data_IF_471120310120
#
_entry.id   IF_471120310120
#
_cell.length_a   1.000
_cell.length_b   1.000
_cell.length_c   1.000
_cell.angle_alpha   90.00
_cell.angle_beta   90.00
_cell.angle_gamma   90.00
#
_symmetry.space_group_name_H-M   'P 1'
#
loop_
_entity.id
_entity.type
_entity.pdbx_description
1 polymer ?
#
# COMPACT_ATOMS: atom_id res chain seq x y z
N UNK A 1 24.49 -7.90 -2.73
CA UNK A 1 23.25 -7.82 -2.14
C UNK A 1 23.50 -8.76 -0.22
N UNK A 2 23.13 -7.89 0.68
CA UNK A 2 23.25 -8.54 2.07
C UNK A 2 21.87 -9.05 2.22
N UNK A 3 22.14 -10.53 2.20
CA UNK A 3 20.68 -11.36 2.72
C UNK A 3 19.73 -10.74 3.76
N UNK A 4 18.57 -10.57 3.38
CA UNK A 4 17.82 -10.23 4.81
C UNK A 4 17.53 -11.30 5.34
N UNK A 5 17.57 -11.23 7.07
CA UNK A 5 17.11 -12.24 7.79
C UNK A 5 15.64 -12.26 7.61
N UNK A 6 15.00 -13.82 8.16
CA UNK A 6 13.47 -14.09 8.70
C UNK A 6 13.28 -12.58 8.95
N UNK A 7 13.62 -12.32 10.27
CA UNK A 7 12.90 -11.48 11.06
C UNK A 7 13.10 -9.72 10.35
N UNK A 8 14.01 -9.43 9.88
CA UNK A 8 14.00 -8.43 9.14
C UNK A 8 12.65 -8.53 7.87
N UNK A 9 13.05 -9.58 7.09
CA UNK A 9 11.53 -9.41 6.03
C UNK A 9 10.13 -9.66 6.58
N UNK A 10 10.21 -10.45 7.90
CA UNK A 10 8.95 -10.52 8.50
C UNK A 10 8.39 -9.01 9.61
N UNK A 11 9.71 -8.00 9.56
CA UNK A 11 9.26 -6.74 9.76
C UNK A 11 9.12 -5.90 8.59
N UNK A 12 9.67 -5.93 7.69
CA UNK A 12 9.85 -5.06 6.08
C UNK A 12 7.99 -5.11 5.58
N UNK A 13 7.89 -6.79 4.91
CA UNK A 13 6.59 -7.13 4.33
C UNK A 13 5.30 -6.48 4.87
N UNK A 14 5.18 -6.84 6.48
CA UNK A 14 4.07 -6.52 7.00
C UNK A 14 3.54 -4.59 7.11
N UNK A 15 5.12 -4.27 7.23
CA UNK A 15 4.93 -2.07 6.76
C UNK A 15 4.64 -1.85 5.40
N UNK A 16 5.03 -2.74 4.30
CA UNK A 16 4.27 -2.61 2.97
C UNK A 16 3.15 -2.64 2.80
N UNK A 17 2.18 -3.71 3.37
CA UNK A 17 0.95 -3.97 3.52
C UNK A 17 0.49 -2.99 4.39
N UNK A 18 0.76 -2.36 5.40
CA UNK A 18 0.06 -1.50 6.76
C UNK A 18 0.04 -0.48 5.63
N UNK A 19 0.87 -0.21 5.07
CA UNK A 19 0.96 1.12 4.36
C UNK A 19 0.13 1.18 2.87
N UNK A 20 0.07 -0.14 2.07
CA UNK A 20 -0.82 0.19 1.83
C UNK A 20 -2.31 -0.08 1.74
N UNK A 21 -2.85 -0.41 2.84
CA UNK A 21 -4.19 -0.33 3.28
C UNK A 21 -4.40 0.87 3.53
N UNK A 22 -3.11 1.66 4.20
CA UNK A 22 -3.47 3.61 4.50
C UNK A 22 -3.80 3.79 3.40
N UNK A 23 -3.04 3.65 2.23
CA UNK A 23 -3.21 4.52 1.01
C UNK A 23 -4.34 4.05 0.46
N UNK A 24 -4.78 3.38 0.56
CA UNK A 24 -6.46 2.86 0.39
C UNK A 24 -7.19 3.19 0.67
N UNK A 25 -7.36 3.65 2.15
CA UNK A 25 -8.03 4.76 2.96
C UNK A 25 -7.89 6.01 2.80
N UNK A 26 -6.63 6.47 2.53
CA UNK A 26 -6.35 8.30 2.07
C UNK A 26 -6.62 8.08 0.69
N UNK A 27 -6.93 7.29 -0.63
CA UNK A 27 -7.63 7.64 -1.25
C UNK A 27 -9.07 7.48 -1.45
N UNK A 28 -9.47 6.92 -0.63
CA UNK A 28 -11.66 6.88 -0.65
C UNK A 28 -11.79 8.49 0.28
N UNK A 29 -10.88 8.87 1.39
CA UNK A 29 -10.48 10.11 1.88
C UNK A 29 -10.53 11.23 1.01
N UNK A 30 -9.68 11.28 0.20
CA UNK A 30 -9.28 11.96 -0.70
C UNK A 30 -10.27 12.27 -1.84
N UNK A 31 -10.83 10.68 -2.50
CA UNK A 31 -11.92 10.95 -3.43
C UNK A 31 -13.42 11.80 -2.90
N UNK A 32 -13.53 11.37 -1.89
CA UNK A 32 -14.66 11.79 -0.89
C UNK A 32 -14.65 13.29 -0.99
N UNK A 33 -13.34 14.19 -0.44
CA UNK A 33 -13.30 15.24 -0.23
C UNK A 33 -13.03 16.10 -1.91
N UNK A 34 -12.69 15.20 -2.67
CA UNK A 34 -12.78 15.74 -4.33
C UNK A 34 -14.16 16.59 -4.45
N UNK A 35 -14.78 14.84 -4.31
CA UNK A 35 -16.30 14.86 -4.89
C UNK A 35 -17.26 16.18 -3.73
N UNK A 36 -16.72 16.44 -2.84
CA UNK A 36 -17.44 17.07 -1.62
C UNK A 36 -17.16 19.06 -2.21
N UNK A 37 -16.26 18.50 -2.89
CA UNK A 37 -16.02 20.28 -3.26
C UNK A 37 -16.60 20.18 -4.99
N UNK A 38 -18.00 20.98 -4.52
CA UNK A 38 -19.16 21.18 -5.82
C UNK A 38 -18.35 22.16 -6.89
N UNK A 39 -18.52 21.96 -7.89
CA UNK A 39 -18.36 22.67 -9.34
C UNK A 39 -18.52 24.28 -8.99
N UNK A 40 -19.73 24.62 -8.12
CA UNK A 40 -19.70 25.89 -8.15
C UNK A 40 -19.23 26.20 -7.35
N UNK A 41 -18.47 25.62 -6.41
CA UNK A 41 -17.20 26.63 -4.85
C UNK A 41 -15.93 26.87 -6.27
N UNK A 42 -15.69 25.99 -7.41
CA UNK A 42 -14.29 26.40 -8.21
C UNK A 42 -14.93 27.76 -9.09
N UNK A 43 -16.52 27.71 -9.51
CA UNK A 43 -16.88 28.72 -10.19
C UNK A 43 -17.15 30.22 -9.21
N UNK A 44 -17.06 29.84 -7.69
CA UNK A 44 -17.38 31.07 -7.29
C UNK A 44 -15.77 31.37 -6.88
N UNK A 45 -14.83 31.11 -7.50
CA UNK A 45 -13.59 31.54 -7.07
C UNK A 45 -13.10 32.66 -8.56
N UNK A 46 -14.17 32.73 -9.37
CA UNK A 46 -13.63 33.79 -10.22
C UNK A 46 -14.37 35.51 -10.25
N UNK A 47 -14.44 35.60 -9.35
CA UNK A 47 -14.69 36.72 -8.87
C UNK A 47 -13.03 37.90 -8.53
N UNK A 48 -12.96 38.94 -9.09
CA UNK A 48 -11.75 39.87 -9.67
C UNK A 48 -11.31 39.92 -8.22
N UNK A 49 -10.16 39.81 -8.09
CA UNK A 49 -9.50 40.23 -6.65
C UNK A 49 -9.28 39.08 -5.92
N UNK A 50 -9.84 37.66 -6.07
CA UNK A 50 -9.68 36.68 -5.18
C UNK A 50 -8.76 36.10 -5.65
N UNK A 51 -7.89 35.56 -4.44
CA UNK A 51 -7.06 34.74 -4.39
C UNK A 51 -6.82 33.16 -5.22
N UNK A 52 -7.04 33.04 -6.65
CA UNK A 52 -7.44 32.10 -7.46
C UNK A 52 -5.87 31.14 -6.90
N UNK A 53 -4.89 31.72 -6.56
CA UNK A 53 -3.80 30.18 -6.60
C UNK A 53 -3.28 29.61 -5.40
N UNK A 54 -4.07 29.97 -4.04
CA UNK A 54 -4.52 28.83 -2.65
C UNK A 54 -5.45 27.92 -3.16
N UNK A 55 -6.77 28.14 -4.08
CA UNK A 55 -7.60 27.41 -4.51
C UNK A 55 -7.11 26.12 -5.26
N UNK A 56 -6.76 26.51 -6.32
CA UNK A 56 -5.93 25.89 -7.42
C UNK A 56 -5.13 25.48 -6.74
N UNK A 57 -3.88 25.50 -6.02
CA UNK A 57 -2.89 24.93 -5.69
C UNK A 57 -3.35 23.91 -4.70
N UNK A 58 -4.19 23.54 -3.70
CA UNK A 58 -4.49 23.23 -2.94
C UNK A 58 -5.33 21.90 -3.75
N UNK A 59 -6.14 21.98 -5.05
CA UNK A 59 -6.90 21.01 -5.37
C UNK A 59 -5.83 20.43 -6.27
N UNK A 60 -4.50 20.94 -6.74
CA UNK A 60 -3.59 20.31 -7.43
C UNK A 60 -2.65 19.39 -6.97
N UNK A 61 -2.42 19.59 -5.52
CA UNK A 61 -1.86 19.15 -4.43
C UNK A 61 -2.71 17.71 -4.20
N UNK A 62 -3.91 18.23 -3.73
CA UNK A 62 -4.79 16.83 -3.21
C UNK A 62 -4.60 15.68 -4.73
N UNK A 63 -4.72 15.78 -5.81
CA UNK A 63 -4.67 15.35 -7.11
C UNK A 63 -3.59 14.44 -6.88
N UNK A 64 -2.71 15.20 -7.22
CA UNK A 64 -1.16 14.70 -6.89
C UNK A 64 -1.34 13.84 -5.97
N UNK A 65 -1.58 13.77 -4.23
CA UNK A 65 -1.22 13.00 -3.49
C UNK A 65 -2.13 12.15 -3.87
N UNK A 66 -3.77 11.68 -4.73
CA UNK A 66 -4.17 10.63 -4.61
C UNK A 66 -3.13 9.80 -5.99
N UNK A 67 -3.05 10.65 -6.67
CA UNK A 67 -2.04 10.06 -8.18
C UNK A 67 -0.77 9.05 -7.01
N UNK A 68 -0.38 9.59 -6.20
CA UNK A 68 0.98 8.88 -5.85
C UNK A 68 0.61 7.73 -5.15
N UNK A 69 -0.83 7.44 -4.33
CA UNK A 69 -1.19 6.56 -3.61
C UNK A 69 -1.86 5.26 -4.52
N UNK A 70 -2.51 6.11 -5.48
CA UNK A 70 -2.67 5.07 -6.27
C UNK A 70 -1.90 4.62 -7.01
N UNK A 71 -0.48 4.86 -7.32
CA UNK A 71 0.39 4.01 -7.64
C UNK A 71 1.12 2.81 -7.16
N UNK A 72 0.89 3.49 -5.73
CA UNK A 72 1.51 2.52 -4.72
C UNK A 72 0.82 1.53 -4.09
N UNK A 73 -0.67 1.59 -4.71
CA UNK A 73 -1.37 0.85 -4.43
C UNK A 73 -1.79 -0.14 -5.62
N UNK A 74 -1.54 -0.02 -7.01
CA UNK A 74 -1.65 -0.72 -8.06
C UNK A 74 -0.15 -1.19 -7.95
N UNK A 75 1.09 -0.76 -7.46
CA UNK A 75 2.23 -1.79 -8.02
C UNK A 75 2.03 -2.73 -6.58
N UNK A 76 1.67 -2.30 -5.54
CA UNK A 76 1.51 -3.48 -4.56
C UNK A 76 0.93 -4.87 -5.13
N UNK A 77 -0.64 -4.14 -5.84
CA UNK A 77 -1.89 -4.92 -6.36
C UNK A 77 -0.56 -5.80 -7.05
N UNK A 78 -0.13 -5.51 -8.35
CA UNK A 78 0.71 -6.21 -9.19
C UNK A 78 1.62 -6.79 -8.47
N UNK A 79 2.57 -7.03 -7.15
CA UNK A 79 3.38 -7.58 -6.62
C UNK A 79 2.60 -9.21 -6.25
N UNK A 80 1.27 -8.80 -5.67
CA UNK A 80 0.22 -9.40 -5.32
C UNK A 80 0.04 -10.57 -5.92
N UNK A 81 -0.35 -9.81 -6.86
CA UNK A 81 -0.86 -10.82 -8.46
C UNK A 81 0.08 -11.94 -8.34
N UNK A 82 0.97 -11.42 -8.38
CA UNK A 82 2.48 -12.28 -9.25
C UNK A 82 2.92 -13.56 -8.27
N UNK A 83 2.49 -13.38 -7.15
CA UNK A 83 2.66 -14.06 -5.83
C UNK A 83 1.93 -15.68 -6.54
N UNK A 84 2.41 -16.64 -5.94
CA UNK A 84 1.43 -17.89 -6.17
C UNK A 84 0.76 -17.78 -4.70
N UNK A 85 -0.15 -19.18 -5.49
CA UNK A 85 -1.75 -19.01 -4.88
C UNK A 85 -1.28 -19.41 -3.47
N UNK A 86 -0.19 -19.79 -3.26
CA UNK A 86 0.23 -20.27 -1.54
C UNK A 86 0.19 -19.11 -1.48
N UNK A 87 1.17 -18.36 -1.19
CA UNK A 87 1.77 -16.97 -0.42
C UNK A 87 0.49 -16.27 -0.78
N UNK A 88 0.08 -15.96 -1.90
CA UNK A 88 -1.51 -14.38 -1.37
C UNK A 88 -2.10 -15.11 -0.49
N UNK A 89 -2.19 -16.53 -0.57
CA UNK A 89 -3.36 -17.03 0.97
C UNK A 89 -3.13 -16.63 2.04
N UNK A 90 -1.31 -17.16 2.17
CA UNK A 90 -0.96 -16.82 3.29
C UNK A 90 -0.79 -15.27 4.20
N UNK A 91 -0.71 -14.05 2.88
CA UNK A 91 -0.43 -12.97 2.93
C UNK A 91 -1.79 -12.58 3.28
N UNK A 92 -2.66 -12.62 2.80
CA UNK A 92 -4.13 -12.41 2.70
C UNK A 92 -4.70 -12.78 3.97
N UNK A 93 -4.16 -13.72 5.25
CA UNK A 93 -4.52 -14.47 6.01
C UNK A 93 -3.23 -13.78 6.82
N UNK A 94 -2.55 -13.82 6.71
CA UNK A 94 -1.41 -13.02 8.07
C UNK A 94 -1.39 -11.59 7.88
N UNK A 95 -1.40 -10.73 7.30
CA UNK A 95 -0.91 -9.06 7.17
C UNK A 95 -2.60 -8.34 6.92
N UNK A 96 -3.77 -8.82 5.67
CA UNK A 96 -4.18 -8.39 5.23
C UNK A 96 -5.80 -8.45 6.29
N UNK A 97 -5.67 -9.54 6.80
CA UNK A 97 -7.07 -10.14 7.03
C UNK A 97 -6.56 -10.34 8.71
N UNK A 98 -6.24 -9.41 9.64
CA UNK A 98 -5.80 -9.15 10.70
C UNK A 98 -6.84 -9.65 12.12
N UNK A 99 -7.63 -10.70 11.75
CA UNK A 99 -8.62 -10.52 13.09
C UNK A 99 -8.16 -11.91 13.74
N UNK A 100 -7.64 -12.86 13.15
CA UNK A 100 -7.43 -14.21 14.42
C UNK A 100 -5.71 -14.54 13.86
N UNK A 101 -4.79 -14.40 14.82
CA UNK A 101 -3.73 -14.78 14.88
C UNK A 101 -3.16 -16.25 14.71
N UNK A 102 -4.32 -16.85 15.10
CA UNK A 102 -4.24 -18.87 14.76
C UNK A 102 -4.78 -18.92 13.49
N UNK A 103 -5.49 -18.17 12.56
CA UNK A 103 -5.62 -18.69 11.64
C UNK A 103 -5.25 -20.44 10.77
N UNK A 104 -4.09 -19.97 10.78
CA UNK A 104 -2.93 -21.22 9.87
C UNK A 104 -3.49 -22.47 10.81
N UNK A 105 -3.85 -22.73 11.94
CA UNK A 105 -3.85 -23.58 12.97
C UNK A 105 -4.82 -24.89 12.21
N UNK A 106 -5.95 -24.42 11.31
CA UNK A 106 -6.96 -25.45 10.63
C UNK A 106 -6.02 -26.00 9.16
N UNK A 107 -5.16 -25.25 8.41
CA UNK A 107 -4.17 -25.25 7.37
C UNK A 107 -2.84 -26.19 7.57
N UNK A 108 -2.12 -25.74 8.49
CA UNK A 108 -0.61 -26.03 8.64
C UNK A 108 -0.26 -26.80 9.77
N UNK A 109 0.73 -27.10 9.83
CA UNK A 109 1.91 -27.77 10.97
C UNK A 109 2.19 -26.51 11.23
N UNK A 110 3.08 -26.02 12.62
CA UNK A 110 3.76 -25.34 13.14
C UNK A 110 4.99 -24.89 12.14
N UNK A 111 5.56 -26.33 11.56
CA UNK A 111 6.79 -26.35 10.66
C UNK A 111 6.23 -25.88 9.29
N UNK A 112 4.92 -25.83 8.72
CA UNK A 112 4.70 -26.15 7.61
C UNK A 112 3.96 -24.14 7.31
N UNK A 113 3.94 -23.86 8.74
CA UNK A 113 3.64 -22.23 8.86
C UNK A 113 4.94 -21.55 8.73
N UNK A 114 5.90 -21.45 9.11
CA UNK A 114 7.37 -21.11 9.10
C UNK A 114 8.08 -21.36 7.43
N UNK A 115 7.84 -22.36 6.84
CA UNK A 115 8.10 -22.48 5.20
C UNK A 115 7.46 -21.81 4.44
N UNK A 116 6.27 -21.90 4.94
CA UNK A 116 5.00 -21.04 3.84
C UNK A 116 5.07 -19.32 3.65
N UNK A 117 6.06 -19.19 5.40
CA UNK A 117 6.22 -18.06 5.33
C UNK A 117 7.44 -17.23 4.74
N UNK A 118 8.27 -18.04 5.02
CA UNK A 118 9.61 -17.50 4.18
C UNK A 118 9.26 -17.41 2.76
N UNK A 119 8.59 -18.30 2.51
CA UNK A 119 8.48 -18.63 0.75
C UNK A 119 7.79 -17.28 0.28
N UNK A 120 6.48 -16.93 0.77
CA UNK A 120 5.69 -15.94 0.52
C UNK A 120 6.55 -14.63 0.98
N UNK A 121 7.21 -14.25 2.17
CA UNK A 121 8.08 -13.31 2.10
C UNK A 121 9.25 -13.01 0.69
N UNK A 122 9.88 -14.29 0.40
CA UNK A 122 10.83 -14.29 -0.25
C UNK A 122 10.13 -13.88 -1.94
N UNK A 123 8.97 -14.54 -2.02
CA UNK A 123 8.04 -14.04 -3.33
C UNK A 123 8.03 -12.85 -3.39
N UNK A 124 7.39 -12.28 -2.35
CA UNK A 124 7.02 -10.22 -2.07
C UNK A 124 8.36 -9.87 -2.36
N UNK A 125 9.07 -10.25 -1.93
CA UNK A 125 10.69 -9.40 -1.95
C UNK A 125 11.21 -9.42 -3.33
N UNK A 126 11.74 -10.63 -3.53
CA UNK A 126 11.85 -10.57 -5.14
C UNK A 126 10.72 -9.93 -6.37
N UNK A 127 9.34 -9.97 -6.04
CA UNK A 127 8.92 -9.22 -6.97
C UNK A 127 8.89 -7.56 -6.29
N UNK A 128 9.22 -7.41 -5.46
CA UNK A 128 9.27 -6.04 -5.21
C UNK A 128 10.45 -5.48 -5.59
N UNK A 129 11.27 -5.64 -6.13
CA UNK A 129 12.63 -5.18 -6.39
C UNK A 129 12.23 -5.00 -8.19
N UNK A 130 11.32 -5.63 -9.27
CA UNK A 130 10.88 -4.94 -10.09
C UNK A 130 10.23 -3.50 -10.14
N UNK A 131 9.54 -3.56 -9.32
CA UNK A 131 8.91 -1.90 -9.17
C UNK A 131 9.40 -1.10 -8.19
N UNK A 132 10.10 -1.48 -7.44
CA UNK A 132 10.87 -0.65 -6.08
C UNK A 132 12.43 -0.75 -6.21
N UNK A 133 13.41 -0.05 -6.30
CA UNK A 133 14.41 -0.16 -5.28
C UNK A 133 14.87 -0.28 -4.19
N UNK A 134 15.68 -0.92 -3.83
CA UNK A 134 16.26 -1.14 -2.33
C UNK A 134 16.36 0.23 -1.47
N UNK A 135 16.67 1.14 -2.14
CA UNK A 135 16.42 2.06 -1.23
C UNK A 135 14.95 2.81 -0.69
N UNK A 136 14.03 2.66 -2.12
CA UNK A 136 12.44 3.05 -2.13
C UNK A 136 11.68 1.97 -1.25
N UNK A 137 12.43 1.11 -1.04
CA UNK A 137 11.75 0.07 -0.09
C UNK A 137 12.10 0.52 1.49
N UNK A 138 13.55 0.69 1.40
CA UNK A 138 13.99 1.63 2.78
C UNK A 138 13.16 3.02 3.01
N UNK A 139 12.77 3.50 2.35
CA UNK A 139 11.97 4.94 2.51
C UNK A 139 10.60 4.15 2.69
N UNK A 140 9.65 3.09 2.17
CA UNK A 140 8.64 2.93 2.33
C UNK A 140 8.15 2.40 3.95
N UNK A 141 9.47 2.15 4.80
CA UNK A 141 9.04 1.52 5.95
C UNK A 141 9.39 2.60 6.83
N UNK A 142 9.91 4.14 5.98
CA UNK A 142 9.69 5.06 7.17
C UNK A 142 8.23 5.78 7.10
#
# INVERSE_FOLDING_TARGET
MAKLTLKQKDYIVPQVYKKYQRAQLDIIFLTQHYNYYPQSDICKIKEPGASYHSGDHNIIKMLDRKRELEEYVENIDRIHEHLSKESQFFIDNEYLNFYDRSWWYKYYSRASYYRIKHKALDEFLESSQVFFDSLELNQLIK
#
